data_IF_470668923750
#
_entry.id   IF_470668923750
#
_cell.length_a   1.000
_cell.length_b   1.000
_cell.length_c   1.000
_cell.angle_alpha   90.00
_cell.angle_beta   90.00
_cell.angle_gamma   90.00
#
_symmetry.space_group_name_H-M   'P 1'
#
loop_
_entity.id
_entity.type
_entity.pdbx_description
1 polymer ?
#
# COMPACT_ATOMS: atom_id res chain seq x y z
N UNK A 1 15.18 -20.50 -8.23
CA UNK A 1 14.09 -19.31 -8.12
C UNK A 1 12.07 -19.94 -8.97
N UNK A 2 12.32 -20.86 -7.97
CA UNK A 2 10.64 -20.86 -8.64
C UNK A 2 9.55 -19.56 -8.38
N UNK A 3 10.15 -18.48 -9.51
CA UNK A 3 8.71 -17.82 -9.02
C UNK A 3 7.26 -17.89 -9.12
N UNK A 4 7.20 -17.80 -8.48
CA UNK A 4 4.97 -17.76 -8.06
C UNK A 4 5.11 -16.30 -8.82
N UNK A 5 4.02 -17.23 -9.98
CA UNK A 5 3.97 -16.79 -11.45
C UNK A 5 3.64 -15.06 -11.02
N UNK A 6 4.13 -14.41 -11.62
CA UNK A 6 3.88 -12.69 -11.92
C UNK A 6 2.80 -12.60 -12.24
N UNK A 7 1.67 -12.68 -12.06
CA UNK A 7 0.21 -12.76 -11.78
C UNK A 7 -0.10 -11.53 -11.60
N UNK A 8 -0.13 -10.43 -11.90
CA UNK A 8 -0.65 -8.83 -11.63
C UNK A 8 -1.72 -8.84 -12.49
N UNK A 9 -2.83 -8.77 -12.34
CA UNK A 9 -4.53 -8.49 -13.30
C UNK A 9 -3.77 -6.74 -14.09
N UNK A 10 -2.91 -5.64 -13.75
CA UNK A 10 -2.89 -4.33 -13.49
C UNK A 10 -1.84 -4.36 -14.11
N UNK A 11 -0.24 -5.34 -14.61
CA UNK A 11 1.04 -5.43 -14.50
C UNK A 11 1.50 -6.71 -15.67
N UNK A 12 2.10 -5.91 -16.49
CA UNK A 12 2.80 -7.35 -17.65
C UNK A 12 3.97 -7.73 -17.36
N UNK A 13 3.85 -9.22 -17.01
CA UNK A 13 4.57 -10.23 -16.31
C UNK A 13 6.22 -10.37 -17.30
N UNK A 14 5.69 -9.91 -18.26
CA UNK A 14 7.01 -10.04 -19.30
C UNK A 14 8.35 -8.74 -19.35
N UNK A 15 6.97 -7.91 -19.39
CA UNK A 15 7.91 -6.36 -19.42
C UNK A 15 8.00 -5.68 -18.63
N UNK A 16 7.05 -6.26 -17.37
CA UNK A 16 7.09 -4.60 -16.04
C UNK A 16 6.41 -3.72 -16.25
N UNK A 17 5.46 -3.71 -17.15
CA UNK A 17 4.66 -2.73 -17.85
C UNK A 17 3.21 -1.99 -17.24
N UNK A 18 3.18 -1.63 -16.79
CA UNK A 18 1.57 -1.69 -16.54
C UNK A 18 0.81 -1.79 -17.70
N UNK A 19 -0.51 -2.29 -17.50
CA UNK A 19 -1.42 -2.48 -18.57
C UNK A 19 -2.31 -1.30 -19.11
N UNK A 20 -2.51 -1.06 -19.85
CA UNK A 20 -3.53 0.00 -20.64
C UNK A 20 -4.26 0.25 -19.50
N UNK A 21 -4.65 1.39 -19.05
CA UNK A 21 -5.55 2.26 -18.18
C UNK A 21 -5.53 1.44 -16.67
N UNK A 22 -4.63 0.97 -16.24
CA UNK A 22 -4.48 0.54 -15.29
C UNK A 22 -3.34 1.86 -14.28
N UNK A 23 -3.59 2.41 -13.06
CA UNK A 23 -2.68 3.49 -12.87
C UNK A 23 -1.78 2.85 -12.01
N UNK A 24 -1.96 2.04 -11.28
CA UNK A 24 -1.11 0.71 -10.12
C UNK A 24 -0.81 -0.57 -10.71
N UNK A 25 0.16 -1.20 -9.97
CA UNK A 25 0.09 -2.12 -9.63
C UNK A 25 -0.52 -3.01 -8.48
N UNK A 26 -0.96 -4.22 -8.68
CA UNK A 26 -1.71 -4.88 -7.42
C UNK A 26 -1.02 -5.47 -6.13
N UNK A 27 0.36 -4.92 -6.29
CA UNK A 27 1.13 -5.22 -5.23
C UNK A 27 1.20 -3.97 -4.14
N UNK A 28 0.82 -2.76 -4.32
CA UNK A 28 0.24 -1.63 -3.45
C UNK A 28 -1.15 -1.87 -2.74
N UNK A 29 -0.79 -1.40 -1.38
CA UNK A 29 -2.16 -1.37 -0.80
C UNK A 29 -3.14 -0.58 -1.01
N UNK A 30 -2.68 0.86 -1.67
CA UNK A 30 -3.51 1.62 -1.72
C UNK A 30 -3.54 1.48 -3.11
N UNK A 31 -3.93 0.51 -3.77
CA UNK A 31 -4.40 -0.05 -5.40
C UNK A 31 -5.32 -0.86 -5.03
N UNK A 32 -6.29 -0.60 -5.82
CA UNK A 32 -7.75 -1.82 -6.13
C UNK A 32 -8.11 -1.28 -7.21
N UNK A 33 -8.55 -3.01 -7.78
CA UNK A 33 -8.96 -2.54 -9.76
C UNK A 33 -8.11 -2.24 -10.77
N UNK A 34 -6.70 -2.46 -10.24
CA UNK A 34 -5.79 -1.12 -11.03
C UNK A 34 -5.63 0.35 -10.63
N UNK A 35 -6.89 0.72 -9.56
CA UNK A 35 -6.96 2.31 -9.48
C UNK A 35 -6.07 2.72 -8.30
N UNK A 36 -5.98 3.70 -8.00
CA UNK A 36 -5.79 4.04 -6.81
C UNK A 36 -6.80 4.53 -5.98
N UNK A 37 -6.68 4.09 -4.79
CA UNK A 37 -7.35 3.99 -3.85
C UNK A 37 -8.16 5.85 -3.84
N UNK A 38 -9.11 6.78 -3.37
CA UNK A 38 -9.45 7.79 -2.88
C UNK A 38 -8.05 8.11 -1.75
N UNK A 39 -8.55 9.62 -2.05
CA UNK A 39 -7.63 10.40 -0.73
C UNK A 39 -8.12 9.76 0.56
N UNK A 40 -7.57 9.81 1.44
CA UNK A 40 -8.22 9.19 3.03
C UNK A 40 -8.55 8.41 2.96
N UNK A 41 -8.50 7.33 2.33
CA UNK A 41 -9.11 5.48 2.22
C UNK A 41 -7.92 5.13 3.04
N UNK A 42 -8.56 4.48 4.39
CA UNK A 42 -7.36 3.66 5.05
C UNK A 42 -6.62 2.99 4.40
N UNK A 43 -5.19 2.62 4.50
CA UNK A 43 -4.11 1.71 4.39
C UNK A 43 -3.01 0.80 5.66
N UNK A 44 -2.82 2.15 6.41
CA UNK A 44 -2.45 0.90 7.82
C UNK A 44 -3.43 1.55 8.81
N UNK A 45 -4.45 -0.08 9.87
CA UNK A 45 -4.73 0.51 11.39
C UNK A 45 -4.05 0.91 12.20
N UNK A 46 -3.88 1.32 12.78
CA UNK A 46 -3.67 1.93 14.57
C UNK A 46 -3.40 0.47 15.36
N UNK A 47 -2.44 0.42 15.58
CA UNK A 47 -1.96 -0.67 16.51
C UNK A 47 -2.49 -0.61 18.02
N UNK A 48 -2.71 0.27 18.05
CA UNK A 48 -3.13 0.68 19.83
C UNK A 48 -3.76 2.44 19.69
N UNK A 49 -3.34 2.92 21.25
CA UNK A 49 -4.62 4.21 21.44
C UNK A 49 -3.34 5.87 20.58
N UNK A 50 -2.32 5.35 20.89
CA UNK A 50 -1.58 6.17 20.96
C UNK A 50 -0.48 6.11 18.87
N UNK A 51 -1.39 5.04 18.40
CA UNK A 51 -0.51 4.89 17.14
C UNK A 51 -2.19 5.64 16.47
N UNK A 52 -1.21 6.27 14.93
CA UNK A 52 -2.12 7.10 13.96
C UNK A 52 -2.34 6.48 13.16
N UNK A 53 -3.51 6.19 12.38
CA UNK A 53 -3.95 5.98 10.79
C UNK A 53 -3.10 6.20 10.22
N UNK A 54 -2.68 5.58 8.86
CA UNK A 54 -2.02 6.20 7.56
C UNK A 54 -3.24 6.34 6.78
N UNK A 55 -3.38 6.86 5.84
CA UNK A 55 -4.19 6.88 4.59
C UNK A 55 -3.77 7.23 3.22
N UNK A 56 -4.50 6.57 2.17
CA UNK A 56 -3.68 6.43 0.97
C UNK A 56 -4.12 8.15 0.25
N UNK A 57 -2.79 8.61 -0.58
CA UNK A 57 -2.86 9.90 -0.27
C UNK A 57 -3.71 9.97 -1.86
N UNK A 58 -4.10 8.93 -2.97
CA UNK A 58 -5.17 8.90 -3.91
C UNK A 58 -3.89 9.32 -5.23
N UNK A 59 -2.68 9.92 -4.77
CA UNK A 59 -1.40 9.52 -6.00
C UNK A 59 -0.26 9.23 -5.67
N UNK A 60 -0.69 7.90 -4.90
CA UNK A 60 0.22 6.60 -5.03
C UNK A 60 -0.08 5.08 -4.32
N UNK A 61 0.27 4.36 -5.54
CA UNK A 61 -0.46 2.72 -4.84
C UNK A 61 0.74 2.46 -3.18
N UNK A 62 1.35 3.14 -2.79
CA UNK A 62 1.90 3.01 -1.56
C UNK A 62 1.20 3.49 -0.57
N UNK A 63 1.30 3.18 0.75
CA UNK A 63 0.75 3.82 1.64
C UNK A 63 1.74 4.52 2.24
N UNK A 64 1.37 5.82 2.99
CA UNK A 64 2.62 6.76 3.38
C UNK A 64 3.33 6.01 4.03
N UNK A 65 4.40 6.45 4.16
CA UNK A 65 5.53 6.20 5.93
C UNK A 65 4.29 6.40 7.16
N UNK A 66 4.64 5.22 8.02
CA UNK A 66 4.02 5.62 9.43
C UNK A 66 4.82 6.84 9.99
N UNK A 67 3.82 8.00 10.07
CA UNK A 67 3.77 9.08 11.22
C UNK A 67 4.44 9.04 12.42
N UNK A 68 3.98 7.45 12.95
CA UNK A 68 4.59 7.72 14.67
C UNK A 68 5.22 6.29 14.47
N UNK A 69 6.60 6.12 14.64
CA UNK A 69 8.15 4.88 14.62
C UNK A 69 7.47 4.15 15.75
N UNK A 70 6.77 2.89 14.97
CA UNK A 70 6.22 1.63 15.99
C UNK A 70 6.74 1.23 17.17
N UNK A 71 8.09 2.10 17.39
CA UNK A 71 9.23 1.65 18.74
C UNK A 71 9.06 3.43 19.85
N UNK A 72 7.77 4.26 19.30
CA UNK A 72 7.94 5.00 20.34
C UNK A 72 6.15 4.31 20.84
N UNK A 73 5.47 3.74 20.17
CA UNK A 73 4.01 3.05 20.60
C UNK A 73 5.05 1.74 21.61
N UNK A 74 5.92 0.91 21.32
CA UNK A 74 6.19 0.02 22.23
C UNK A 74 6.74 0.56 23.96
N UNK A 75 7.57 1.48 23.75
CA UNK A 75 8.04 2.40 25.28
C UNK A 75 7.25 2.86 25.98
N UNK A 76 5.86 3.24 25.42
CA UNK A 76 5.15 3.21 26.45
C UNK A 76 4.04 2.98 27.39
N UNK A 77 4.02 1.38 26.62
CA UNK A 77 3.70 0.25 27.37
C UNK A 77 4.51 -0.57 28.03
N UNK A 78 5.72 0.25 28.58
CA UNK A 78 6.54 -0.56 29.27
C UNK A 78 7.13 0.00 30.24
#
# INVERSE_FOLDING_TARGET
LTSGSCRDPCCNASTCKLLPGAQCSSDGICCQDCKLRAAGSVCREPLGECDLPEYCTGSSPYCPPNSVPVLDVYIKHG
#
